data_IF_687473023939
#
_entry.id   IF_687473023939
#
_cell.length_a   1.000
_cell.length_b   1.000
_cell.length_c   1.000
_cell.angle_alpha   90.00
_cell.angle_beta   90.00
_cell.angle_gamma   90.00
#
_symmetry.space_group_name_H-M   'P 1'
#
loop_
_entity.id
_entity.type
_entity.pdbx_description
1 polymer ?
#
# COMPACT_ATOMS: atom_id res chain seq x y z
N UNK A 1 -18.09 -15.90 -11.41
CA UNK A 1 -17.71 -14.12 -11.77
C UNK A 1 -16.27 -14.51 -10.72
N UNK A 2 -15.28 -14.01 -11.23
CA UNK A 2 -14.11 -14.04 -10.06
C UNK A 2 -14.18 -12.36 -10.11
N UNK A 3 -14.00 -12.11 -8.30
CA UNK A 3 -13.88 -10.58 -8.50
C UNK A 3 -12.75 -10.23 -8.37
N UNK A 4 -11.92 -9.51 -9.05
CA UNK A 4 -10.63 -9.03 -8.96
C UNK A 4 -10.20 -7.96 -7.76
N UNK A 5 -9.20 -7.20 -7.73
CA UNK A 5 -9.03 -7.09 -6.46
C UNK A 5 -8.59 -4.96 -7.12
N UNK A 6 -9.19 -4.17 -6.63
CA UNK A 6 -8.70 -2.33 -6.56
C UNK A 6 -7.14 -2.76 -6.94
N UNK A 7 -7.23 -1.17 -7.21
CA UNK A 7 -5.64 -0.51 -7.12
C UNK A 7 -5.56 -0.20 -5.56
N UNK A 8 -6.23 0.13 -4.85
CA UNK A 8 -6.16 0.69 -3.31
C UNK A 8 -6.14 -0.72 -2.35
N UNK A 9 -6.76 -2.09 -2.37
CA UNK A 9 -6.09 -3.46 -2.28
C UNK A 9 -5.29 -3.86 -2.62
N UNK A 10 -4.72 -3.68 -3.87
CA UNK A 10 -3.19 -4.04 -4.03
C UNK A 10 -2.04 -2.87 -3.38
N UNK A 11 -2.09 -1.52 -2.80
CA UNK A 11 -1.39 -0.70 -3.04
C UNK A 11 -1.12 -1.14 -1.23
N UNK A 12 -2.53 -1.15 -0.49
CA UNK A 12 -2.88 -1.64 1.36
C UNK A 12 -1.49 -2.88 1.41
N UNK A 13 -2.07 -4.05 0.34
CA UNK A 13 -1.02 -5.31 0.65
C UNK A 13 0.28 -4.79 0.40
N UNK A 14 0.70 -4.43 -0.38
CA UNK A 14 2.21 -4.19 -0.64
C UNK A 14 2.54 -3.27 0.53
N UNK A 15 1.61 -2.01 0.63
CA UNK A 15 1.98 -1.58 1.73
C UNK A 15 2.59 -2.14 3.36
N UNK A 16 1.70 -3.58 3.80
CA UNK A 16 1.52 -4.02 5.21
C UNK A 16 2.88 -5.12 4.39
N UNK A 17 3.12 -6.25 3.25
CA UNK A 17 4.25 -6.97 2.77
C UNK A 17 5.54 -6.19 3.53
N UNK A 18 5.75 -4.66 2.50
CA UNK A 18 7.36 -3.88 3.04
C UNK A 18 7.26 -3.48 4.67
N UNK A 19 5.75 -3.83 5.06
CA UNK A 19 6.25 -2.93 6.56
C UNK A 19 6.61 -4.40 7.06
N UNK A 20 6.64 -5.35 7.17
CA UNK A 20 6.70 -6.18 7.50
C UNK A 20 8.17 -6.94 7.42
N UNK A 21 8.65 -6.73 5.87
CA UNK A 21 10.12 -6.83 5.56
C UNK A 21 11.10 -5.64 6.27
N UNK A 22 10.68 -4.72 6.36
CA UNK A 22 11.16 -3.54 7.03
C UNK A 22 11.21 -3.99 8.60
N UNK A 23 10.56 -4.37 9.33
CA UNK A 23 10.79 -5.14 10.82
C UNK A 23 11.36 -6.60 10.81
N UNK A 24 10.86 -7.31 9.99
CA UNK A 24 11.08 -8.68 10.42
C UNK A 24 12.45 -8.97 9.60
N UNK A 25 12.78 -8.12 8.90
CA UNK A 25 14.16 -8.50 7.52
C UNK A 25 13.92 -9.60 6.48
N UNK A 26 12.11 -10.06 6.22
CA UNK A 26 11.56 -11.02 5.39
C UNK A 26 10.80 -10.08 4.96
N UNK A 27 10.41 -10.27 3.60
CA UNK A 27 9.57 -9.38 2.47
C UNK A 27 8.55 -11.03 2.19
N UNK A 28 7.08 -11.25 2.88
CA UNK A 28 6.22 -12.35 3.16
C UNK A 28 6.03 -12.95 1.42
N UNK A 29 5.91 -13.94 0.73
CA UNK A 29 5.37 -14.27 -0.47
C UNK A 29 4.18 -14.01 -0.66
N UNK A 30 3.26 -13.69 0.78
CA UNK A 30 2.18 -13.37 0.26
C UNK A 30 1.26 -12.66 1.92
N UNK A 31 0.43 -12.32 1.60
CA UNK A 31 -0.22 -11.38 2.24
C UNK A 31 -2.14 -11.43 2.44
N UNK A 32 -2.51 -11.48 3.60
CA UNK A 32 -3.88 -11.06 3.90
C UNK A 32 -4.55 -9.78 3.95
N UNK A 33 -5.16 -9.27 3.31
CA UNK A 33 -5.50 -7.63 3.41
C UNK A 33 -6.99 -8.06 3.63
N UNK A 34 -7.56 -7.22 4.99
CA UNK A 34 -9.44 -7.26 5.25
C UNK A 34 -9.93 -6.26 3.76
N UNK A 35 -11.01 -5.75 3.23
CA UNK A 35 -11.23 -4.94 2.24
C UNK A 35 -12.84 -4.39 3.45
N UNK A 36 -13.08 -3.24 2.81
CA UNK A 36 -14.45 -2.28 3.33
C UNK A 36 -15.54 -3.07 3.39
N UNK A 37 -15.41 -3.93 2.26
CA UNK A 37 -16.72 -5.11 1.76
C UNK A 37 -17.13 -6.70 2.92
N UNK A 38 -15.80 -6.29 3.91
CA UNK A 38 -15.39 -7.44 4.59
C UNK A 38 -15.16 -9.08 3.86
N UNK A 39 -14.40 -8.83 3.12
CA UNK A 39 -14.13 -9.72 2.37
C UNK A 39 -12.30 -10.07 2.33
N UNK A 40 -11.60 -11.05 2.56
CA UNK A 40 -10.13 -10.64 3.19
C UNK A 40 -10.17 -11.29 1.57
N UNK A 41 -8.96 -10.75 1.22
CA UNK A 41 -8.25 -11.33 0.09
C UNK A 41 -6.72 -11.40 0.21
N UNK A 42 -6.23 -12.81 -0.31
CA UNK A 42 -5.25 -13.39 -0.27
C UNK A 42 -4.16 -12.69 -1.59
N UNK A 43 -2.88 -12.03 -1.35
CA UNK A 43 -2.44 -11.70 -2.50
C UNK A 43 -0.79 -11.47 -2.41
N UNK A 44 -0.27 -12.34 -3.53
CA UNK A 44 1.17 -12.51 -3.52
C UNK A 44 2.14 -11.24 -4.04
N UNK A 45 3.15 -11.65 -3.44
CA UNK A 45 4.11 -10.75 -3.00
C UNK A 45 5.29 -10.41 -3.99
N UNK A 46 4.97 -9.77 -5.17
CA UNK A 46 6.76 -9.42 -6.07
C UNK A 46 7.26 -8.49 -6.30
N UNK A 47 8.53 -8.55 -7.05
CA UNK A 47 9.24 -7.45 -7.01
C UNK A 47 10.18 -6.93 -5.42
N UNK A 48 9.93 -7.85 -4.74
CA UNK A 48 10.58 -7.80 -3.32
C UNK A 48 12.06 -7.27 -3.18
N UNK A 49 12.30 -5.39 -2.56
CA UNK A 49 13.59 -5.38 -2.14
C UNK A 49 13.33 -5.22 -1.03
N UNK A 50 14.67 -5.50 -0.14
CA UNK A 50 15.07 -5.12 1.22
C UNK A 50 16.51 -4.31 1.41
N UNK A 51 16.16 -3.43 2.10
CA UNK A 51 17.71 -2.82 2.76
C UNK A 51 17.22 -2.10 4.39
N UNK A 52 18.41 -1.93 5.36
CA UNK A 52 18.51 -1.74 6.28
C UNK A 52 17.86 -0.60 6.74
N UNK A 53 16.93 0.37 6.14
CA UNK A 53 16.31 1.65 6.24
C UNK A 53 15.32 1.28 5.18
N UNK A 54 14.64 0.97 4.20
CA UNK A 54 14.04 0.61 3.54
C UNK A 54 13.28 -1.13 3.10
N UNK A 55 12.12 -1.19 2.99
CA UNK A 55 11.78 -2.09 2.13
C UNK A 55 10.62 -1.76 1.27
N UNK A 56 10.52 -2.27 0.17
CA UNK A 56 9.44 -2.61 -0.89
C UNK A 56 9.32 -3.52 -1.93
N UNK A 57 8.42 -3.62 -2.41
CA UNK A 57 7.51 -4.90 -3.00
C UNK A 57 6.22 -4.58 -3.56
N UNK A 58 5.78 -5.43 -4.70
CA UNK A 58 4.71 -4.93 -5.40
C UNK A 58 3.45 -6.08 -5.37
N UNK A 59 2.33 -5.58 -5.67
CA UNK A 59 1.10 -7.06 -6.09
C UNK A 59 0.69 -6.20 -7.40
N UNK A 60 0.41 -7.57 -8.19
CA UNK A 60 0.48 -7.34 -9.72
C UNK A 60 -1.35 -7.48 -9.52
N UNK A 61 -2.22 -6.41 -10.13
CA UNK A 61 -3.42 -6.56 -9.81
C UNK A 61 -4.17 -7.52 -10.43
N UNK A 62 -4.99 -8.00 -10.22
CA UNK A 62 -6.08 -9.34 -10.84
C UNK A 62 -7.21 -8.46 -11.22
N UNK A 63 -7.70 -8.52 -12.65
CA UNK A 63 -9.01 -7.94 -12.35
C UNK A 63 -10.27 -8.71 -12.52
N UNK A 64 -9.98 -9.89 -12.49
CA UNK A 64 -10.75 -11.33 -12.87
C UNK A 64 -11.18 -11.19 -14.04
N UNK A 65 -12.70 -11.54 -13.89
CA UNK A 65 -13.52 -11.40 -15.22
C UNK A 65 -13.86 -9.80 -15.84
N UNK A 66 -13.14 -9.34 -15.33
CA UNK A 66 -13.72 -7.44 -15.58
C UNK A 66 -12.63 -7.45 -16.81
N UNK A 67 -12.88 -6.91 -18.14
CA UNK A 67 -12.16 -6.29 -18.93
C UNK A 67 -11.65 -5.17 -18.83
N UNK A 68 -11.08 -4.79 -17.41
CA UNK A 68 -10.18 -3.96 -16.68
C UNK A 68 -8.26 -3.48 -17.33
N UNK A 69 -8.77 -2.15 -18.08
CA UNK A 69 -7.70 -1.88 -18.83
C UNK A 69 -6.45 -2.08 -18.19
N UNK A 70 -6.28 -2.42 -16.43
CA UNK A 70 -5.02 -2.23 -15.78
C UNK A 70 -5.20 -3.57 -15.04
N UNK A 71 -5.55 -4.73 -15.53
CA UNK A 71 -5.49 -6.24 -15.76
C UNK A 71 -3.50 -6.34 -15.98
N UNK A 72 -2.81 -7.11 -14.67
CA UNK A 72 -1.40 -7.04 -14.80
C UNK A 72 -0.65 -5.78 -14.37
N UNK A 73 -1.10 -4.77 -13.83
CA UNK A 73 -0.70 -3.49 -13.38
C UNK A 73 0.01 -3.76 -12.24
N UNK A 74 1.08 -3.69 -12.01
CA UNK A 74 2.29 -3.92 -11.37
C UNK A 74 1.93 -2.76 -9.50
N UNK A 75 1.21 -2.61 -8.83
CA UNK A 75 1.09 -1.44 -7.73
C UNK A 75 2.09 -1.91 -6.43
N UNK A 76 3.57 -0.92 -7.02
CA UNK A 76 4.59 -0.91 -5.92
C UNK A 76 3.76 -0.68 -4.31
N UNK A 77 4.78 -0.53 -3.45
CA UNK A 77 5.05 -0.14 -2.60
C UNK A 77 6.08 0.23 -2.09
N UNK A 78 6.64 1.27 -1.22
CA UNK A 78 7.97 1.59 -0.94
C UNK A 78 7.84 2.05 0.49
N UNK A 79 8.25 1.17 1.98
CA UNK A 79 8.26 1.97 3.22
C UNK A 79 9.97 1.87 3.47
N UNK A 80 9.80 3.11 3.84
CA UNK A 80 11.34 4.18 4.92
C UNK A 80 10.64 3.94 6.36
N UNK A 81 12.21 4.07 7.12
CA UNK A 81 11.70 4.33 8.60
C UNK A 81 12.00 5.93 8.94
N UNK A 82 11.39 6.56 9.15
CA UNK A 82 11.62 8.03 9.51
C UNK A 82 11.63 8.01 11.18
N UNK A 83 11.93 9.54 11.14
CA UNK A 83 12.05 9.27 12.92
C UNK A 83 10.45 10.43 13.13
N UNK A 84 9.79 9.94 14.12
CA UNK A 84 8.70 10.21 14.48
C UNK A 84 7.94 9.01 15.25
N UNK A 85 6.32 9.41 15.03
CA UNK A 85 5.15 8.75 15.53
C UNK A 85 4.13 8.50 14.16
N UNK A 86 4.36 9.23 13.49
CA UNK A 86 3.72 9.58 12.03
C UNK A 86 3.72 8.36 11.07
N UNK A 87 2.72 7.96 10.48
CA UNK A 87 2.56 7.32 8.85
C UNK A 87 2.74 8.44 8.15
N UNK A 88 3.55 8.42 6.98
CA UNK A 88 3.21 9.50 6.14
C UNK A 88 2.79 8.71 4.86
N UNK A 89 1.61 9.19 3.91
CA UNK A 89 1.50 8.47 2.67
C UNK A 89 1.62 9.54 1.19
N UNK A 90 2.56 9.15 0.98
CA UNK A 90 2.45 9.76 -0.42
C UNK A 90 2.31 8.95 -1.73
N UNK A 91 2.15 9.52 -3.00
CA UNK A 91 1.83 8.45 -4.07
C UNK A 91 3.49 8.86 -4.72
N UNK A 92 4.11 7.88 -5.28
CA UNK A 92 5.16 7.71 -6.14
C UNK A 92 5.00 7.62 -7.71
N UNK A 93 6.25 6.90 -8.20
CA UNK A 93 5.89 7.38 -10.23
C UNK A 93 4.38 6.52 -10.02
N UNK A 94 3.70 7.05 -11.46
CA UNK A 94 2.30 6.46 -11.81
C UNK A 94 1.18 7.26 -10.96
N UNK A 95 1.56 7.71 -9.82
CA UNK A 95 0.11 7.95 -9.03
C UNK A 95 0.39 9.42 -9.41
N UNK A 96 -0.86 10.27 -9.82
CA UNK A 96 -1.39 11.56 -10.29
C UNK A 96 -1.45 12.05 -8.91
N UNK A 97 -1.56 13.41 -9.23
CA UNK A 97 -1.34 14.99 -7.99
C UNK A 97 -2.33 15.28 -8.44
N UNK A 98 -3.49 15.76 -7.47
CA UNK A 98 -5.02 16.47 -7.75
C UNK A 98 -4.73 17.87 -8.13
N UNK A 99 -5.16 18.27 -9.59
CA UNK A 99 -4.56 19.54 -10.07
C UNK A 99 -6.10 20.49 -9.94
N UNK A 100 -7.02 19.95 -9.65
CA UNK A 100 -8.36 21.00 -9.72
C UNK A 100 -9.40 20.14 -9.11
N UNK A 101 -10.11 21.55 -8.08
CA UNK A 101 -10.79 21.19 -6.92
C UNK A 101 -12.04 20.16 -7.26
N UNK A 102 -12.76 19.26 -6.53
CA UNK A 102 -13.79 18.45 -6.67
C UNK A 102 -13.61 16.88 -6.32
N UNK A 103 -12.22 16.74 -6.18
CA UNK A 103 -11.88 15.40 -5.50
C UNK A 103 -12.13 15.22 -3.79
N UNK A 104 -12.14 14.32 -3.41
CA UNK A 104 -12.46 14.26 -1.92
C UNK A 104 -10.61 14.14 -1.52
N UNK A 105 -9.42 14.47 -2.23
CA UNK A 105 -8.41 14.83 -1.47
C UNK A 105 -7.71 16.28 -2.11
N UNK A 106 -6.86 16.92 -1.49
CA UNK A 106 -6.79 18.39 -1.95
C UNK A 106 -5.82 18.56 -2.59
N UNK A 107 -5.66 19.44 -3.42
CA UNK A 107 -4.93 20.33 -4.77
C UNK A 107 -3.79 19.94 -3.86
N UNK A 108 -2.68 19.65 -4.97
CA UNK A 108 -1.15 19.19 -4.88
C UNK A 108 -0.79 17.93 -3.96
N UNK A 109 -1.56 17.04 -3.58
CA UNK A 109 -1.79 16.01 -2.75
C UNK A 109 -2.05 14.73 -3.96
N UNK A 110 -1.21 13.70 -3.56
CA UNK A 110 -1.23 12.17 -4.43
C UNK A 110 -2.65 11.98 -4.55
N UNK A 111 -2.91 11.30 -5.89
CA UNK A 111 -4.39 11.23 -5.98
C UNK A 111 -5.28 9.74 -5.73
N UNK A 112 -4.65 9.30 -3.57
CA UNK A 112 -4.85 8.40 -3.20
C UNK A 112 -6.17 8.62 -2.35
N UNK A 113 -7.07 8.35 -2.82
CA UNK A 113 -8.67 8.19 -2.34
C UNK A 113 -8.61 8.12 -0.57
N UNK A 114 -9.58 8.85 -0.10
CA UNK A 114 -9.37 8.67 1.16
C UNK A 114 -9.16 7.02 2.06
N UNK A 115 -10.14 6.45 1.75
CA UNK A 115 -10.90 4.78 1.96
C UNK A 115 -9.59 3.98 1.71
N UNK A 116 -8.29 4.05 0.73
CA UNK A 116 -7.29 3.06 0.39
C UNK A 116 -6.56 3.68 1.34
N UNK A 117 -6.60 5.05 1.57
CA UNK A 117 -5.04 5.88 2.58
C UNK A 117 -5.52 5.21 3.69
N UNK A 118 -7.45 5.33 4.43
CA UNK A 118 -7.32 4.69 5.87
C UNK A 118 -6.61 3.36 5.41
N UNK A 119 -6.73 2.15 4.60
CA UNK A 119 -6.24 1.08 4.65
C UNK A 119 -5.03 0.39 5.00
N UNK A 120 -4.16 1.21 4.17
CA UNK A 120 -2.86 1.40 4.41
C UNK A 120 -1.90 2.04 5.57
N UNK A 121 -2.71 3.05 6.01
CA UNK A 121 -2.49 3.17 7.39
C UNK A 121 -2.82 2.37 8.89
N UNK A 122 -3.99 1.50 8.89
CA UNK A 122 -4.31 0.21 9.33
C UNK A 122 -3.55 -0.84 9.18
N UNK A 123 -3.39 -1.06 8.21
CA UNK A 123 -2.27 -2.33 7.76
C UNK A 123 -1.02 -2.19 7.67
N UNK A 124 -0.18 -0.78 7.95
CA UNK A 124 1.17 -0.56 8.29
C UNK A 124 0.97 -0.77 9.86
N UNK A 125 0.40 0.11 10.31
CA UNK A 125 -0.24 -0.02 11.88
C UNK A 125 0.06 -0.91 12.66
N UNK A 126 -1.12 -1.77 12.12
CA UNK A 126 -0.95 -3.00 13.04
C UNK A 126 0.24 -3.88 12.91
N UNK A 127 1.26 -3.37 12.24
CA UNK A 127 2.55 -4.57 12.12
C UNK A 127 3.76 -3.60 12.66
N UNK A 128 4.07 -2.18 12.74
CA UNK A 128 4.94 -1.74 13.52
C UNK A 128 4.36 -1.26 14.83
N UNK A 129 2.75 -1.47 15.12
CA UNK A 129 2.84 -1.32 16.42
C UNK A 129 2.09 0.22 17.15
N UNK A 130 1.81 0.23 18.66
CA UNK A 130 1.61 1.87 18.93
C UNK A 130 2.49 2.25 19.64
N UNK A 131 4.30 1.82 19.71
CA UNK A 131 4.73 2.25 20.53
C UNK A 131 6.08 3.56 20.40
N UNK A 132 5.34 4.74 20.81
CA UNK A 132 6.20 5.54 21.42
C UNK A 132 7.72 6.41 21.20
N UNK A 133 8.52 5.24 20.18
CA UNK A 133 9.61 5.51 19.31
C UNK A 133 10.13 5.63 17.55
N UNK A 134 10.21 6.32 17.29
CA UNK A 134 10.94 6.26 16.07
C UNK A 134 10.46 5.55 15.28
N UNK A 135 8.96 5.47 14.69
CA UNK A 135 9.11 4.18 13.55
C UNK A 135 7.87 4.85 13.12
N UNK A 136 7.70 5.99 12.48
CA UNK A 136 7.11 6.44 10.91
C UNK A 136 7.21 5.68 9.88
N UNK A 137 6.71 5.51 9.15
CA UNK A 137 7.35 5.12 7.46
C UNK A 137 6.73 6.34 6.16
N UNK A 138 7.32 6.17 5.29
CA UNK A 138 6.73 7.18 4.21
C UNK A 138 6.52 5.59 3.43
N UNK A 139 5.44 5.99 2.85
CA UNK A 139 4.53 5.18 1.89
C UNK A 139 4.66 6.06 0.22
N UNK A 140 5.31 5.40 -0.61
CA UNK A 140 4.86 5.86 -1.70
C UNK A 140 4.58 4.78 -2.61
N UNK A 141 3.04 4.88 -3.59
CA UNK A 141 2.51 3.78 -4.53
C UNK A 141 2.78 4.25 -5.62
#
# INVERSE_FOLDING_TARGET
MKFGYTTGSCATAAAKAAAIGLLQGVIPDEIEINTPAGITLRLKITDKQLSDSSAGCAVQKDAGDDPDVTHGCKVHARIERIFGEAIEIDGGEGVGRVTKPGLQVPIGHAAINPVPRRMIEHAVRAVIGKKKRSKGCNFCA
#
